data_IF_128977647125
#
_entry.id   IF_128977647125
#
_cell.length_a   1.000
_cell.length_b   1.000
_cell.length_c   1.000
_cell.angle_alpha   90.00
_cell.angle_beta   90.00
_cell.angle_gamma   90.00
#
_symmetry.space_group_name_H-M   'P 1'
#
loop_
_entity.id
_entity.type
_entity.pdbx_description
1 polymer ?
#
# COMPACT_ATOMS: atom_id res chain seq x y z
N UNK A 1 7.82 0.73 -24.93
CA UNK A 1 8.06 2.28 -25.07
C UNK A 1 6.25 2.73 -24.17
N UNK A 2 6.21 3.13 -23.04
CA UNK A 2 4.93 3.85 -22.47
C UNK A 2 5.14 5.10 -22.96
N UNK A 3 4.76 5.87 -23.41
CA UNK A 3 4.17 7.63 -23.51
C UNK A 3 3.61 7.80 -22.46
N UNK A 4 3.21 8.40 -21.29
CA UNK A 4 2.63 9.08 -20.34
C UNK A 4 2.63 10.47 -20.50
N UNK A 5 1.32 10.78 -20.49
CA UNK A 5 0.09 12.66 -20.84
C UNK A 5 0.34 13.11 -19.05
N UNK A 6 -0.84 11.90 -18.73
CA UNK A 6 -1.23 12.83 -17.41
C UNK A 6 -0.37 12.53 -16.06
N UNK A 7 -0.25 11.29 -16.05
CA UNK A 7 0.91 10.73 -14.71
C UNK A 7 1.30 9.81 -14.75
N UNK A 8 2.90 9.54 -15.05
CA UNK A 8 3.52 8.98 -14.96
C UNK A 8 3.89 7.90 -13.38
N UNK A 9 3.81 6.86 -13.91
CA UNK A 9 3.96 5.88 -12.63
C UNK A 9 5.38 5.45 -12.51
N UNK A 10 5.10 5.60 -10.82
CA UNK A 10 6.06 5.75 -9.99
C UNK A 10 6.91 4.28 -10.13
N UNK A 11 8.51 4.95 -9.79
CA UNK A 11 9.20 3.65 -10.23
C UNK A 11 9.51 3.52 -8.96
N UNK A 12 10.29 2.08 -9.01
CA UNK A 12 10.61 1.30 -7.35
C UNK A 12 11.21 2.29 -6.07
N UNK A 13 12.21 3.13 -6.52
CA UNK A 13 12.94 4.33 -5.70
C UNK A 13 11.79 4.72 -5.17
N UNK A 14 10.60 5.52 -5.74
CA UNK A 14 9.17 5.99 -4.85
C UNK A 14 8.95 5.00 -3.79
N UNK A 15 8.43 3.37 -4.33
CA UNK A 15 7.75 3.15 -3.38
C UNK A 15 8.51 2.51 -2.24
N UNK A 16 9.68 2.73 -2.31
CA UNK A 16 10.61 2.71 -0.91
C UNK A 16 10.72 3.90 -0.26
N UNK A 17 10.55 5.03 -0.73
CA UNK A 17 10.52 5.77 0.15
C UNK A 17 9.35 6.12 0.38
N UNK A 18 8.39 5.99 0.03
CA UNK A 18 6.65 6.15 0.69
C UNK A 18 6.76 4.99 1.35
N UNK A 19 6.89 3.28 1.30
CA UNK A 19 7.19 2.36 2.59
C UNK A 19 7.91 3.53 4.17
N UNK A 20 8.91 3.74 3.97
CA UNK A 20 9.93 4.10 4.94
C UNK A 20 9.35 5.25 5.57
N UNK A 21 8.37 6.55 4.46
CA UNK A 21 7.79 7.83 5.04
C UNK A 21 6.96 7.43 6.63
N UNK A 22 6.10 6.71 6.20
CA UNK A 22 5.11 6.68 6.88
C UNK A 22 5.26 6.02 8.19
N UNK A 23 6.76 5.51 8.61
CA UNK A 23 7.58 5.04 9.70
C UNK A 23 7.93 6.13 10.94
N UNK A 24 7.26 6.60 11.31
CA UNK A 24 7.37 7.32 13.05
C UNK A 24 8.84 7.22 13.50
N UNK A 25 9.61 8.11 13.45
CA UNK A 25 11.43 7.68 14.13
C UNK A 25 12.26 7.27 13.31
N UNK A 26 12.43 6.34 11.97
CA UNK A 26 12.48 6.11 10.61
C UNK A 26 14.08 7.56 10.14
N UNK A 27 14.96 6.99 9.67
CA UNK A 27 15.81 7.96 9.38
C UNK A 27 16.13 7.69 7.96
N UNK A 28 16.13 8.41 6.97
CA UNK A 28 16.63 8.40 5.34
C UNK A 28 17.32 9.31 4.97
N UNK A 29 18.24 8.28 4.71
CA UNK A 29 19.27 9.40 3.50
C UNK A 29 19.13 8.82 2.56
N UNK A 30 19.16 9.84 1.00
CA UNK A 30 19.01 9.81 -0.07
C UNK A 30 20.66 10.04 -0.92
N UNK A 31 21.44 9.90 -1.35
CA UNK A 31 22.39 9.96 -1.91
C UNK A 31 21.86 10.27 -3.27
N UNK A 32 22.44 11.65 -3.73
CA UNK A 32 21.34 12.44 -4.03
C UNK A 32 21.24 13.74 -4.96
N UNK A 33 21.23 14.75 -6.03
CA UNK A 33 20.88 16.29 -5.94
C UNK A 33 19.35 16.33 -4.99
N UNK A 34 19.23 17.28 -4.82
CA UNK A 34 17.91 17.69 -4.14
C UNK A 34 16.70 17.71 -4.74
N UNK A 35 17.13 18.03 -5.91
CA UNK A 35 15.75 17.97 -6.78
C UNK A 35 14.97 16.43 -6.54
N UNK A 36 15.82 15.14 -7.23
CA UNK A 36 14.91 13.85 -6.86
C UNK A 36 14.42 13.96 -5.61
N UNK A 37 15.29 13.84 -4.46
CA UNK A 37 14.61 13.97 -3.27
C UNK A 37 13.54 14.94 -2.78
N UNK A 38 13.15 16.28 -3.19
CA UNK A 38 12.37 17.12 -3.70
C UNK A 38 11.14 16.65 -4.55
N UNK A 39 11.27 16.20 -5.42
CA UNK A 39 10.14 15.47 -6.11
C UNK A 39 9.52 14.15 -5.80
N UNK A 40 10.33 13.13 -4.79
CA UNK A 40 9.74 12.11 -3.71
C UNK A 40 8.65 12.94 -2.56
N UNK A 41 9.39 13.92 -2.38
CA UNK A 41 8.32 14.57 -1.04
C UNK A 41 7.16 15.12 -1.32
N UNK A 42 7.39 15.50 -2.75
CA UNK A 42 6.10 16.53 -3.53
C UNK A 42 4.95 15.52 -3.42
N UNK A 43 6.00 14.38 -4.18
CA UNK A 43 4.82 12.90 -4.73
C UNK A 43 4.22 12.07 -3.54
N UNK A 44 4.60 12.19 -2.02
CA UNK A 44 4.21 12.39 -0.81
C UNK A 44 2.52 13.26 -0.69
N UNK A 45 2.52 14.55 -1.40
CA UNK A 45 1.28 15.03 -1.02
C UNK A 45 0.00 14.87 -1.71
N UNK A 46 0.35 13.72 -2.59
CA UNK A 46 -0.87 13.30 -3.71
C UNK A 46 -1.06 11.63 -3.02
N UNK A 47 -0.84 11.34 -1.98
CA UNK A 47 -0.77 10.20 -1.43
C UNK A 47 -1.72 10.45 -0.20
N UNK A 48 -2.62 10.44 0.53
CA UNK A 48 -3.55 10.78 1.65
C UNK A 48 -2.54 10.51 2.57
N UNK A 49 -1.38 10.39 2.84
CA UNK A 49 -0.55 10.37 3.80
C UNK A 49 0.44 11.61 4.42
N UNK A 50 0.25 11.27 5.67
CA UNK A 50 1.55 12.33 6.38
C UNK A 50 3.03 11.33 6.23
N UNK A 51 4.03 12.24 5.88
CA UNK A 51 4.91 11.72 6.35
C UNK A 51 5.41 11.88 7.74
N UNK A 52 6.08 10.31 8.64
CA UNK A 52 6.77 10.76 10.01
C UNK A 52 8.17 10.63 9.68
N UNK A 53 8.28 9.83 9.20
CA UNK A 53 10.27 9.43 8.74
C UNK A 53 11.21 11.21 8.77
N UNK A 54 11.73 10.92 9.28
CA UNK A 54 13.20 12.28 8.85
C UNK A 54 13.60 11.76 7.30
N UNK A 55 13.48 12.50 6.36
CA UNK A 55 14.47 12.19 5.27
C UNK A 55 15.02 13.32 4.73
N UNK A 56 16.22 13.04 4.41
CA UNK A 56 17.37 13.77 3.98
C UNK A 56 17.76 13.71 2.84
N UNK A 57 18.25 14.58 2.12
CA UNK A 57 19.45 15.00 1.12
C UNK A 57 20.60 15.03 1.41
N UNK A 58 21.76 14.79 0.35
CA UNK A 58 23.06 14.83 0.50
C UNK A 58 23.39 16.37 -0.21
N UNK A 59 22.41 16.51 -1.07
CA UNK A 59 22.36 17.32 -2.12
C UNK A 59 23.88 17.62 -2.68
N UNK A 60 23.87 16.06 -3.52
CA UNK A 60 24.70 15.73 -4.56
C UNK A 60 24.63 16.55 -5.38
N UNK A 61 26.72 17.26 -5.80
CA UNK A 61 26.11 18.55 -6.94
C UNK A 61 27.24 17.89 -7.96
N UNK A 62 27.84 18.60 -9.31
CA UNK A 62 28.27 18.24 -10.30
C UNK A 62 29.85 17.77 -10.27
N UNK A 63 30.67 18.02 -9.33
CA UNK A 63 31.72 17.78 -8.73
C UNK A 63 31.66 16.30 -8.51
N UNK A 64 30.78 15.51 -7.53
CA UNK A 64 30.48 14.84 -6.77
C UNK A 64 30.10 13.91 -8.04
N UNK A 65 29.04 13.79 -8.62
CA UNK A 65 28.86 12.80 -10.17
C UNK A 65 30.00 12.64 -10.97
N UNK A 66 31.44 13.95 -11.05
CA UNK A 66 32.24 13.80 -12.07
C UNK A 66 33.47 13.27 -11.56
N UNK A 67 33.27 12.76 -10.43
CA UNK A 67 34.45 12.50 -9.51
C UNK A 67 34.24 11.37 -8.57
N UNK A 68 32.87 10.67 -8.61
CA UNK A 68 32.50 9.50 -7.92
C UNK A 68 32.77 9.53 -6.15
N UNK A 69 33.07 11.30 -5.68
CA UNK A 69 32.75 11.80 -4.53
C UNK A 69 31.71 10.84 -3.43
N UNK A 70 32.01 10.21 -2.71
CA UNK A 70 31.02 10.52 -1.39
C UNK A 70 31.16 10.91 0.21
N UNK A 71 32.29 11.42 -0.03
CA UNK A 71 32.41 12.83 0.98
C UNK A 71 31.33 13.40 1.98
N UNK A 72 29.93 13.84 1.02
CA UNK A 72 28.72 14.66 1.41
C UNK A 72 27.76 13.24 2.11
N UNK A 73 27.60 11.96 1.41
CA UNK A 73 27.19 10.80 1.90
C UNK A 73 27.84 10.64 3.40
N UNK A 74 29.06 10.41 3.65
CA UNK A 74 29.71 9.92 4.12
C UNK A 74 29.83 11.11 5.98
N UNK A 75 29.62 12.51 5.26
CA UNK A 75 29.33 13.42 6.77
C UNK A 75 28.16 13.50 6.94
N UNK A 76 26.80 13.33 5.71
CA UNK A 76 25.29 13.42 6.35
C UNK A 76 24.68 12.39 7.01
N UNK A 77 25.64 11.15 7.04
CA UNK A 77 25.38 9.90 7.77
C UNK A 77 26.03 10.15 9.00
N UNK A 78 27.20 11.04 9.23
CA UNK A 78 27.80 11.70 10.83
C UNK A 78 27.18 12.35 11.28
N UNK A 79 26.42 13.50 10.59
CA UNK A 79 25.58 14.16 11.42
C UNK A 79 24.31 13.96 12.04
N UNK A 80 23.61 13.13 10.91
CA UNK A 80 22.40 12.46 11.34
C UNK A 80 22.67 11.67 12.34
N UNK A 81 23.49 10.91 12.89
CA UNK A 81 23.71 9.95 13.94
C UNK A 81 24.30 10.74 14.99
N UNK A 82 25.09 11.78 14.96
CA UNK A 82 25.36 12.81 15.79
C UNK A 82 24.28 13.41 16.37
N UNK A 83 23.59 14.35 15.67
CA UNK A 83 22.03 14.95 15.98
C UNK A 83 21.06 14.72 16.00
N UNK A 84 20.62 13.69 15.41
CA UNK A 84 19.36 12.68 15.36
C UNK A 84 19.47 11.83 16.59
N UNK A 85 20.71 10.95 16.39
CA UNK A 85 20.53 9.86 17.26
C UNK A 85 19.55 8.20 17.05
N UNK A 86 19.33 8.11 15.76
CA UNK A 86 18.44 7.13 15.38
C UNK A 86 18.90 6.00 15.48
N UNK A 87 18.20 4.83 15.49
CA UNK A 87 18.30 3.25 15.80
C UNK A 87 18.83 2.97 14.30
N UNK A 88 18.30 3.13 13.39
CA UNK A 88 18.45 3.24 12.00
C UNK A 88 18.89 4.24 10.82
N UNK A 89 19.10 4.24 10.41
CA UNK A 89 19.48 5.02 9.05
C UNK A 89 19.78 4.25 7.58
N UNK A 90 18.73 4.52 6.99
CA UNK A 90 18.06 4.02 5.87
C UNK A 90 18.89 4.79 4.24
N UNK A 91 20.09 4.26 3.87
CA UNK A 91 21.24 5.04 3.33
C UNK A 91 20.45 4.31 1.92
N UNK A 92 20.12 5.11 0.95
CA UNK A 92 19.54 5.07 -0.34
C UNK A 92 20.12 5.77 -1.48
N UNK A 93 20.52 4.75 -2.45
CA UNK A 93 20.37 5.40 -3.91
C UNK A 93 19.50 6.70 -4.46
N UNK A 94 20.13 7.56 -4.98
CA UNK A 94 19.12 8.36 -6.08
C UNK A 94 19.14 7.90 -7.53
N UNK A 95 18.29 8.13 -8.62
CA UNK A 95 18.38 7.86 -9.83
C UNK A 95 19.71 8.03 -10.36
N UNK A 96 20.40 9.54 -9.96
CA UNK A 96 21.07 10.32 -10.51
C UNK A 96 22.87 9.09 -9.89
N UNK A 97 22.96 8.84 -8.56
CA UNK A 97 23.81 8.16 -7.90
C UNK A 97 23.67 6.59 -8.46
N UNK A 98 22.67 6.21 -9.06
CA UNK A 98 22.63 4.80 -9.33
C UNK A 98 23.40 4.93 -10.88
N UNK A 99 23.11 5.71 -11.39
CA UNK A 99 23.28 5.96 -12.71
C UNK A 99 25.19 5.83 -12.58
N UNK A 100 25.63 6.58 -11.90
CA UNK A 100 26.89 6.75 -12.41
C UNK A 100 27.82 5.22 -11.38
N UNK A 101 26.60 4.18 -10.99
CA UNK A 101 27.38 3.14 -10.32
C UNK A 101 27.83 3.49 -8.91
N UNK A 102 27.21 4.26 -7.63
CA UNK A 102 27.70 4.73 -6.62
C UNK A 102 27.25 3.82 -5.42
N UNK A 103 28.13 2.96 -4.63
CA UNK A 103 28.73 2.00 -3.86
C UNK A 103 28.28 2.38 -2.50
N UNK A 104 26.55 2.83 -2.38
CA UNK A 104 26.40 2.89 -0.75
C UNK A 104 26.73 1.99 -0.53
N UNK A 105 26.93 0.64 -0.19
CA UNK A 105 26.79 -0.79 0.37
C UNK A 105 28.69 -0.52 1.19
N UNK A 106 28.96 -0.28 0.40
CA UNK A 106 30.78 0.35 0.76
C UNK A 106 30.82 1.19 1.85
N UNK A 107 29.99 1.98 1.18
CA UNK A 107 29.88 3.10 2.12
C UNK A 107 29.35 2.92 3.58
N UNK A 108 28.71 2.26 3.68
CA UNK A 108 27.48 1.92 4.73
C UNK A 108 28.23 1.08 5.58
N UNK A 109 29.34 0.18 4.93
CA UNK A 109 30.04 -1.07 5.68
C UNK A 109 31.42 -0.20 6.29
N UNK A 110 31.70 0.83 5.70
CA UNK A 110 32.97 1.73 6.11
C UNK A 110 32.82 2.26 7.39
N UNK A 111 31.39 3.16 7.09
CA UNK A 111 30.89 3.80 8.51
C UNK A 111 30.40 2.99 9.44
N UNK A 112 30.18 1.97 9.54
CA UNK A 112 29.45 1.15 10.57
C UNK A 112 30.53 1.03 11.55
N UNK A 113 31.18 1.17 12.06
CA UNK A 113 32.51 1.17 13.40
C UNK A 113 32.50 2.63 13.79
N UNK A 114 32.31 3.75 13.08
CA UNK A 114 32.11 5.17 12.88
C UNK A 114 30.89 5.69 14.06
N UNK A 115 29.50 5.02 13.48
CA UNK A 115 28.38 5.39 13.86
C UNK A 115 27.63 4.40 15.14
N UNK A 116 27.07 4.82 15.99
CA UNK A 116 26.06 4.28 16.49
C UNK A 116 24.94 3.54 16.15
N UNK A 117 24.16 4.51 14.90
CA UNK A 117 22.99 4.01 14.50
C UNK A 117 23.27 2.92 13.05
N UNK A 118 22.36 1.55 13.33
CA UNK A 118 22.75 0.53 12.05
C UNK A 118 22.36 0.96 10.55
N UNK A 119 23.56 1.10 9.91
CA UNK A 119 23.27 1.58 8.21
C UNK A 119 22.63 0.27 7.98
N UNK A 120 21.56 0.93 7.11
CA UNK A 120 20.92 -0.07 6.32
C UNK A 120 20.91 0.21 4.48
N UNK A 121 21.90 -0.07 4.15
CA UNK A 121 21.98 0.40 2.27
C UNK A 121 20.62 -0.09 1.58
N UNK A 122 20.47 0.64 0.78
CA UNK A 122 18.98 0.48 0.08
C UNK A 122 19.51 1.23 -1.77
N UNK A 123 19.79 -0.34 -2.56
CA UNK A 123 20.06 0.17 -4.16
C UNK A 123 19.84 0.60 -4.82
N UNK A 124 18.58 0.52 -4.83
CA UNK A 124 17.23 0.74 -5.40
C UNK A 124 17.14 2.47 -6.10
N UNK A 125 17.73 2.24 -7.27
CA UNK A 125 18.11 3.24 -7.85
C UNK A 125 16.73 4.67 -8.63
N UNK A 126 15.48 3.70 -8.89
CA UNK A 126 14.15 4.16 -9.59
C UNK A 126 14.46 3.93 -10.99
N UNK A 127 15.02 2.97 -11.83
CA UNK A 127 15.58 3.12 -13.17
C UNK A 127 15.22 1.29 -13.59
N UNK A 128 14.55 0.40 -12.44
CA UNK A 128 14.20 -0.45 -13.17
C UNK A 128 12.74 -1.11 -13.42
N UNK A 129 11.76 -0.63 -12.03
CA UNK A 129 10.60 -1.25 -12.17
C UNK A 129 9.76 -0.34 -11.20
N UNK A 130 8.56 0.00 -11.17
CA UNK A 130 7.53 0.06 -10.98
C UNK A 130 7.55 0.01 -9.57
N UNK A 131 6.90 1.12 -8.81
CA UNK A 131 6.77 1.44 -7.48
C UNK A 131 6.99 0.33 -6.34
N UNK A 132 5.50 -0.51 -6.87
CA UNK A 132 5.00 -1.75 -5.87
C UNK A 132 6.24 -2.80 -6.07
N UNK A 133 7.26 -2.93 -6.36
CA UNK A 133 8.32 -3.84 -6.62
C UNK A 133 9.18 -3.00 -5.06
N UNK A 134 9.58 -1.70 -5.43
CA UNK A 134 9.74 -0.81 -4.51
C UNK A 134 9.11 -1.20 -3.16
N UNK A 135 8.04 -1.56 -2.81
CA UNK A 135 7.48 -1.56 -1.78
C UNK A 135 7.75 -2.82 -0.98
N UNK A 136 7.74 -3.88 -2.02
CA UNK A 136 7.76 -5.52 -1.77
C UNK A 136 9.40 -5.36 -1.43
N UNK A 137 10.43 -4.74 -1.81
CA UNK A 137 11.56 -5.32 -1.16
C UNK A 137 11.95 -4.19 -0.13
N UNK A 138 11.36 -3.14 0.21
CA UNK A 138 11.42 -2.37 1.54
C UNK A 138 10.69 -2.89 2.60
N UNK A 139 9.57 -3.64 2.40
CA UNK A 139 8.69 -4.24 3.54
C UNK A 139 9.88 -5.86 4.05
N UNK A 140 9.96 -6.54 2.68
CA UNK A 140 10.89 -7.32 2.92
C UNK A 140 12.22 -6.89 3.50
N UNK A 141 13.01 -5.76 3.46
CA UNK A 141 14.33 -5.39 4.13
C UNK A 141 13.88 -4.67 5.15
N UNK A 142 12.82 -4.42 6.27
CA UNK A 142 12.39 -4.40 7.20
C UNK A 142 12.47 -5.34 7.61
N UNK A 143 11.67 -6.47 7.47
CA UNK A 143 11.52 -7.65 8.67
C UNK A 143 12.75 -8.73 8.53
N UNK A 144 13.51 -8.56 7.64
CA UNK A 144 15.26 -8.96 7.34
C UNK A 144 16.16 -8.41 8.47
N UNK A 145 15.97 -7.26 8.48
CA UNK A 145 17.25 -6.02 9.63
C UNK A 145 16.76 -5.24 10.71
N UNK A 146 15.27 -5.16 10.84
CA UNK A 146 14.35 -4.72 12.15
C UNK A 146 13.91 -5.38 13.06
N UNK A 147 13.48 -6.49 12.68
CA UNK A 147 12.86 -7.53 13.06
C UNK A 147 13.21 -8.03 14.26
N UNK A 148 13.53 -7.90 15.67
CA UNK A 148 13.80 -9.15 16.63
C UNK A 148 13.25 -10.36 17.19
N UNK A 149 13.58 -11.03 17.49
CA UNK A 149 12.98 -12.34 18.53
C UNK A 149 12.54 -11.36 19.56
N UNK A 150 11.35 -12.11 20.20
CA UNK A 150 10.47 -11.64 21.12
C UNK A 150 9.58 -12.97 21.57
N UNK A 151 9.20 -12.61 22.77
CA UNK A 151 8.39 -14.17 22.80
C UNK A 151 7.23 -13.81 22.77
N UNK A 152 6.30 -15.04 22.04
CA UNK A 152 4.68 -14.69 21.50
C UNK A 152 3.88 -14.43 22.66
N UNK A 153 2.93 -13.63 21.80
CA UNK A 153 1.70 -13.04 22.63
C UNK A 153 0.52 -13.43 21.73
N UNK A 154 -0.07 -14.63 22.19
CA UNK A 154 -1.12 -14.75 21.50
C UNK A 154 -2.29 -14.18 21.67
N UNK A 155 -2.34 -12.74 21.95
CA UNK A 155 -3.39 -11.95 21.91
C UNK A 155 -2.81 -11.06 20.62
N UNK A 156 -2.33 -11.06 19.98
CA UNK A 156 -1.35 -9.88 19.22
C UNK A 156 -1.48 -10.83 17.62
N UNK A 157 -1.42 -9.77 16.45
CA UNK A 157 -1.18 -10.22 15.00
C UNK A 157 -0.69 -8.91 14.41
N UNK A 158 -0.15 -9.12 13.21
CA UNK A 158 0.44 -8.14 12.32
C UNK A 158 -0.60 -7.69 11.51
N UNK A 159 -0.38 -6.17 10.36
CA UNK A 159 -1.23 -5.98 9.63
C UNK A 159 0.06 -6.17 8.50
N UNK A 160 0.05 -6.50 7.22
CA UNK A 160 1.40 -6.47 6.28
C UNK A 160 0.82 -6.07 5.04
N UNK A 161 1.17 -4.71 4.77
CA UNK A 161 0.83 -4.04 3.20
C UNK A 161 -0.35 -2.76 3.45
N UNK A 162 -0.60 -2.39 4.49
CA UNK A 162 -0.76 -0.56 4.68
C UNK A 162 0.14 0.13 4.59
N UNK A 163 0.47 0.57 3.31
CA UNK A 163 1.75 1.43 3.06
C UNK A 163 1.13 2.55 2.57
N UNK A 164 1.40 3.86 2.62
CA UNK A 164 1.60 5.39 2.41
C UNK A 164 0.30 5.28 0.79
N UNK A 165 1.37 4.43 0.23
CA UNK A 165 0.65 4.67 -1.30
C UNK A 165 -0.51 4.02 -1.77
N UNK A 166 -1.19 3.23 -0.75
CA UNK A 166 -2.62 2.65 -0.63
C UNK A 166 -3.29 3.75 -0.52
N UNK A 167 -4.57 4.09 -1.59
CA UNK A 167 -5.71 4.98 -1.12
C UNK A 167 -6.84 4.71 0.02
N UNK A 168 -6.51 5.61 1.01
CA UNK A 168 -7.99 5.13 1.90
C UNK A 168 -7.14 3.58 3.04
N UNK A 169 -5.83 3.93 2.75
CA UNK A 169 -4.98 3.06 4.30
C UNK A 169 -5.90 3.03 5.74
N UNK A 170 -5.68 4.61 5.94
CA UNK A 170 -6.35 4.69 7.25
C UNK A 170 -7.34 4.69 7.88
N UNK A 171 -8.61 4.28 7.04
CA UNK A 171 -9.54 4.18 7.61
C UNK A 171 -9.91 2.54 7.22
N UNK A 172 -9.01 1.90 6.39
CA UNK A 172 -9.11 0.54 6.31
C UNK A 172 -8.33 -0.22 7.33
N UNK A 173 -7.22 0.45 8.04
CA UNK A 173 -6.74 -0.16 9.21
C UNK A 173 -7.77 -0.15 10.45
N UNK A 174 -8.28 0.77 10.22
CA UNK A 174 -9.25 1.07 11.35
C UNK A 174 -10.56 -0.07 11.77
N UNK A 175 -11.11 -0.47 10.27
CA UNK A 175 -12.06 -1.14 10.21
C UNK A 175 -11.27 -2.38 10.64
N UNK A 176 -10.09 -3.24 10.26
CA UNK A 176 -9.99 -4.28 10.15
C UNK A 176 -9.54 -4.71 11.32
N UNK A 177 -8.93 -3.46 12.34
CA UNK A 177 -8.36 -3.46 14.02
C UNK A 177 -9.31 -3.70 14.65
N UNK A 178 -11.10 -2.95 13.94
CA UNK A 178 -12.31 -3.44 14.69
C UNK A 178 -13.00 -4.23 14.63
N UNK A 179 -12.35 -5.39 13.65
CA UNK A 179 -13.46 -6.48 13.00
C UNK A 179 -12.37 -7.61 13.89
N UNK A 180 -10.86 -7.40 13.81
CA UNK A 180 -10.54 -8.32 15.31
C UNK A 180 -10.72 -8.12 16.53
N UNK A 181 -11.00 -6.96 16.77
CA UNK A 181 -11.24 -6.94 18.39
C UNK A 181 -12.62 -7.24 18.59
N UNK A 182 -13.47 -7.22 17.65
CA UNK A 182 -14.90 -7.14 18.06
C UNK A 182 -15.31 -8.88 17.89
N UNK A 183 -14.35 -9.61 16.68
CA UNK A 183 -14.39 -11.16 16.38
C UNK A 183 -13.84 -11.73 17.28
N UNK A 184 -12.81 -11.38 17.17
CA UNK A 184 -11.58 -12.64 17.89
C UNK A 184 -10.89 -12.19 19.08
N UNK A 185 -11.35 -10.73 19.67
CA UNK A 185 -10.70 -10.18 21.23
C UNK A 185 -9.51 -10.02 20.60
N UNK A 186 -8.66 -9.72 19.62
CA UNK A 186 -7.42 -9.84 19.72
C UNK A 186 -6.64 -8.29 18.89
N UNK A 187 -5.38 -8.09 19.48
CA UNK A 187 -5.02 -6.28 19.38
C UNK A 187 -3.96 -6.33 18.66
N UNK A 188 -3.70 -5.53 17.60
CA UNK A 188 -2.55 -5.38 17.00
C UNK A 188 -1.04 -5.05 17.69
N UNK A 189 -0.09 -5.78 16.85
CA UNK A 189 1.12 -5.32 17.47
C UNK A 189 1.82 -4.70 16.89
N UNK A 190 1.59 -4.83 15.46
CA UNK A 190 2.35 -3.77 14.42
C UNK A 190 1.94 -3.51 13.01
N UNK A 191 1.58 -2.48 11.94
CA UNK A 191 1.59 -2.78 10.97
C UNK A 191 2.56 -2.03 10.32
N UNK A 192 2.76 -3.12 8.95
CA UNK A 192 4.00 -2.59 8.07
C UNK A 192 3.27 -1.81 6.74
N UNK A 193 3.48 -0.58 7.18
CA UNK A 193 4.35 0.71 7.31
C UNK A 193 3.70 1.89 8.68
N UNK A 194 2.35 1.67 7.93
CA UNK A 194 1.27 3.47 8.42
C UNK A 194 1.08 2.56 10.07
N UNK A 195 1.23 4.12 10.59
CA UNK A 195 0.87 4.88 12.07
C UNK A 195 1.70 3.39 12.72
N UNK A 196 3.12 3.32 12.55
CA UNK A 196 4.08 2.55 13.43
C UNK A 196 5.32 3.06 13.50
N UNK A 197 5.95 2.75 14.38
CA UNK A 197 6.94 2.90 15.08
C UNK A 197 9.03 1.92 14.70
N UNK A 198 9.71 2.48 14.86
CA UNK A 198 10.53 1.33 14.58
C UNK A 198 10.14 0.38 15.18
N UNK A 199 10.17 0.90 17.08
CA UNK A 199 9.88 -0.34 17.96
C UNK A 199 9.32 -1.12 18.05
N UNK A 200 7.92 -0.95 17.53
CA UNK A 200 6.97 -1.60 17.33
C UNK A 200 7.41 -2.54 15.98
N UNK A 201 7.92 -2.37 15.05
CA UNK A 201 8.51 -2.85 14.00
C UNK A 201 9.72 -3.94 14.79
N UNK A 202 10.57 -3.71 15.43
CA UNK A 202 11.44 -4.49 16.41
C UNK A 202 10.76 -5.75 17.19
N UNK A 203 9.36 -5.68 17.97
CA UNK A 203 8.81 -6.78 18.13
C UNK A 203 7.58 -7.43 17.30
N UNK A 204 7.34 -7.24 16.29
CA UNK A 204 6.32 -7.92 15.20
C UNK A 204 6.87 -9.58 15.48
N UNK A 205 7.77 -9.89 16.09
CA UNK A 205 8.09 -11.57 16.18
C UNK A 205 7.28 -12.06 17.06
N UNK A 206 6.34 -10.99 17.96
CA UNK A 206 5.82 -11.38 18.93
C UNK A 206 4.02 -11.93 18.92
N UNK A 207 4.19 -11.48 17.23
CA UNK A 207 2.59 -11.76 16.80
C UNK A 207 2.33 -13.22 17.11
N UNK A 208 1.23 -13.62 17.20
CA UNK A 208 0.57 -15.40 16.64
C UNK A 208 0.32 -14.81 15.03
N UNK A 209 0.13 -14.06 14.36
CA UNK A 209 -0.33 -14.07 13.44
C UNK A 209 -0.41 -12.93 12.46
N UNK A 210 -0.02 -13.33 11.00
CA UNK A 210 -0.07 -11.88 10.06
C UNK A 210 -0.70 -12.06 9.26
N UNK A 211 -1.31 -11.00 9.18
CA UNK A 211 -2.80 -10.63 7.90
C UNK A 211 -1.89 -9.98 7.25
N UNK A 212 -1.90 -10.57 5.66
CA UNK A 212 -1.26 -9.80 4.73
C UNK A 212 -2.43 -9.17 3.79
N UNK A 213 -2.36 -7.88 3.67
CA UNK A 213 -3.76 -7.20 2.36
C UNK A 213 -3.10 -6.79 1.69
N UNK A 214 -1.98 -7.09 0.64
CA UNK A 214 -1.77 -7.26 -0.61
C UNK A 214 -0.55 -7.89 -0.56
N UNK A 215 -0.52 -8.38 -2.00
CA UNK A 215 0.71 -8.79 -2.72
C UNK A 215 2.00 -8.77 -2.04
N UNK A 216 2.41 -7.29 -2.63
CA UNK A 216 3.81 -6.78 -1.93
C UNK A 216 4.61 -7.36 -0.86
N UNK A 217 3.40 -7.93 0.33
CA UNK A 217 3.77 -8.09 1.50
C UNK A 217 3.91 -9.66 1.59
N UNK A 218 3.23 -10.11 0.69
CA UNK A 218 4.00 -11.78 0.58
C UNK A 218 5.00 -12.20 0.84
N UNK A 219 6.07 -11.69 0.36
CA UNK A 219 7.45 -12.18 0.96
C UNK A 219 8.17 -11.46 2.36
N UNK A 220 7.69 -10.45 2.75
CA UNK A 220 7.77 -10.06 4.05
C UNK A 220 7.08 -11.00 4.92
N UNK A 221 5.82 -11.59 4.96
CA UNK A 221 5.23 -12.54 5.39
C UNK A 221 5.56 -13.92 5.40
N UNK A 222 6.06 -14.71 4.20
CA UNK A 222 6.51 -15.64 4.02
C UNK A 222 8.27 -15.54 5.16
N UNK A 223 9.16 -14.34 4.86
CA UNK A 223 10.30 -14.83 5.84
C UNK A 223 9.62 -14.94 7.30
N UNK A 224 8.80 -13.61 7.47
CA UNK A 224 8.52 -14.04 9.18
C UNK A 224 8.03 -15.30 9.75
N UNK A 225 7.30 -16.20 8.46
CA UNK A 225 6.63 -17.32 9.24
C UNK A 225 7.85 -18.57 8.90
N UNK A 226 8.86 -18.09 8.41
CA UNK A 226 9.66 -19.09 7.95
C UNK A 226 10.77 -18.89 9.11
N UNK A 227 10.93 -17.78 9.37
CA UNK A 227 12.18 -17.37 10.69
C UNK A 227 11.78 -17.42 12.30
N UNK A 228 10.79 -17.13 12.26
CA UNK A 228 9.78 -16.47 13.82
C UNK A 228 8.96 -17.32 13.78
N UNK A 229 8.41 -18.38 13.12
CA UNK A 229 6.87 -19.42 13.08
C UNK A 229 5.61 -18.83 13.24
N UNK A 230 5.84 -17.25 12.14
CA UNK A 230 4.80 -16.99 12.27
C UNK A 230 3.69 -17.22 11.58
N UNK A 231 2.37 -17.94 11.48
CA UNK A 231 1.67 -18.41 10.43
C UNK A 231 0.97 -16.73 9.19
N UNK A 232 0.74 -16.91 8.33
CA UNK A 232 0.17 -16.13 7.66
C UNK A 232 -1.53 -16.20 7.18
N UNK A 233 -2.11 -15.35 6.46
CA UNK A 233 -3.51 -15.61 5.30
C UNK A 233 -3.15 -14.15 4.89
N UNK A 234 -3.38 -14.55 3.69
CA UNK A 234 -3.67 -13.63 2.60
C UNK A 234 -4.90 -13.25 1.80
N UNK A 235 -5.75 -11.95 2.23
CA UNK A 235 -6.72 -12.32 1.30
C UNK A 235 -7.56 -10.98 1.02
N UNK A 236 -8.51 -11.04 0.01
CA UNK A 236 -9.22 -9.54 -0.17
C UNK A 236 -10.28 -9.26 1.25
N UNK A 237 -10.50 -8.05 1.58
CA UNK A 237 -11.86 -7.81 2.39
C UNK A 237 -12.49 -6.67 1.43
N UNK A 238 -12.56 -6.43 0.23
CA UNK A 238 -13.68 -5.86 -0.83
C UNK A 238 -14.45 -6.84 -0.68
N UNK A 239 -15.96 -6.25 -0.15
CA UNK A 239 -17.02 -7.42 -0.56
C UNK A 239 -17.56 -8.25 0.60
N UNK A 240 -18.80 -8.57 0.81
CA UNK A 240 -19.14 -9.66 2.17
C UNK A 240 -18.74 -10.80 1.69
N UNK A 241 -18.61 -11.92 0.59
CA UNK A 241 -18.15 -12.60 0.40
C UNK A 241 -16.60 -12.92 0.90
N UNK A 242 -15.67 -12.07 0.38
CA UNK A 242 -14.46 -11.78 0.31
C UNK A 242 -14.22 -11.61 1.82
N UNK A 243 -14.73 -10.93 2.74
CA UNK A 243 -14.76 -10.43 4.19
C UNK A 243 -14.96 -11.88 4.69
N UNK A 244 -16.15 -12.57 4.64
CA UNK A 244 -16.40 -13.85 5.29
C UNK A 244 -15.35 -15.01 5.07
N UNK A 245 -14.94 -15.18 3.83
CA UNK A 245 -13.74 -15.98 3.36
C UNK A 245 -12.15 -16.35 4.55
N UNK A 246 -12.26 -14.20 4.53
CA UNK A 246 -11.14 -14.03 5.31
C UNK A 246 -11.65 -14.47 6.84
N UNK A 247 -12.51 -13.85 7.35
CA UNK A 247 -13.08 -14.35 8.66
C UNK A 247 -13.03 -15.75 8.70
N UNK A 248 -13.66 -16.61 8.19
CA UNK A 248 -13.10 -18.35 8.11
C UNK A 248 -11.92 -18.81 7.76
N UNK A 249 -10.90 -17.62 7.16
CA UNK A 249 -9.83 -18.16 7.00
C UNK A 249 -9.00 -17.87 8.46
N UNK A 250 -9.47 -17.30 9.81
CA UNK A 250 -8.61 -17.29 10.66
C UNK A 250 -8.94 -18.11 11.52
N UNK A 251 -10.29 -18.15 11.23
CA UNK A 251 -11.07 -19.38 12.72
C UNK A 251 -9.97 -21.07 12.29
N UNK A 252 -9.03 -21.01 10.93
CA UNK A 252 -8.86 -22.09 11.48
C UNK A 252 -7.38 -22.34 11.62
N UNK A 253 -6.92 -20.82 12.40
CA UNK A 253 -5.48 -20.61 13.13
C UNK A 253 -6.30 -20.88 14.48
N UNK A 254 -4.96 -21.62 15.36
CA UNK A 254 -5.02 -21.93 16.64
C UNK A 254 -5.48 -21.00 17.43
N UNK A 255 -5.87 -20.75 18.64
CA UNK A 255 -6.29 -19.27 19.24
C UNK A 255 -7.03 -18.11 19.09
N UNK A 256 -7.55 -18.81 17.66
CA UNK A 256 -8.44 -17.93 17.22
C UNK A 256 -10.05 -17.93 17.04
N UNK A 257 -10.46 -17.97 18.42
CA UNK A 257 -11.94 -18.20 18.35
C UNK A 257 -13.25 -17.48 17.48
N UNK A 258 -14.02 -17.37 17.22
CA UNK A 258 -15.06 -16.41 16.11
C UNK A 258 -15.91 -16.17 17.45
N UNK A 259 -16.46 -14.75 18.09
CA UNK A 259 -17.87 -14.53 18.44
C UNK A 259 -18.69 -14.42 17.52
N UNK A 260 -19.79 -15.42 17.37
CA UNK A 260 -20.43 -15.77 16.48
C UNK A 260 -21.61 -15.04 16.67
N UNK A 261 -21.95 -14.51 17.87
CA UNK A 261 -23.11 -13.65 17.81
C UNK A 261 -22.62 -12.42 17.27
N UNK A 262 -21.66 -11.70 17.64
CA UNK A 262 -21.00 -10.42 17.01
C UNK A 262 -21.08 -10.54 15.17
N UNK A 263 -20.32 -11.60 14.71
CA UNK A 263 -20.39 -12.18 13.46
C UNK A 263 -21.85 -12.20 12.67
N UNK A 264 -23.06 -12.57 13.28
CA UNK A 264 -24.16 -12.63 12.46
C UNK A 264 -24.92 -11.46 12.71
N UNK A 265 -24.29 -10.72 13.86
CA UNK A 265 -25.53 -9.19 13.48
C UNK A 265 -24.68 -8.26 12.67
N UNK A 266 -23.52 -8.18 12.39
CA UNK A 266 -22.44 -7.26 11.20
C UNK A 266 -23.33 -8.60 9.80
N UNK A 267 -23.31 -9.66 9.98
CA UNK A 267 -24.12 -9.63 8.41
C UNK A 267 -25.23 -9.95 8.52
N UNK A 268 -26.00 -9.53 9.09
CA UNK A 268 -27.22 -9.60 9.09
C UNK A 268 -27.80 -8.22 8.68
N UNK A 269 -26.99 -7.36 9.22
CA UNK A 269 -27.29 -5.87 8.47
C UNK A 269 -27.07 -5.86 7.38
N UNK A 270 -26.11 -6.04 6.86
CA UNK A 270 -25.87 -6.19 5.10
C UNK A 270 -26.35 -6.74 3.96
N UNK A 271 -26.99 -8.05 4.74
CA UNK A 271 -27.66 -8.95 4.27
C UNK A 271 -28.65 -8.73 3.74
N UNK A 272 -29.70 -7.97 4.65
CA UNK A 272 -30.74 -7.41 4.85
C UNK A 272 -30.66 -5.84 3.33
N UNK A 273 -29.85 -5.08 3.83
CA UNK A 273 -29.58 -3.83 2.84
C UNK A 273 -29.09 -4.64 1.19
N UNK A 274 -28.24 -5.45 1.05
CA UNK A 274 -27.87 -5.95 0.14
C UNK A 274 -28.99 -6.37 -1.49
N UNK A 275 -29.65 -6.97 -0.77
CA UNK A 275 -31.21 -7.64 -1.34
C UNK A 275 -31.95 -5.85 -1.98
N UNK A 276 -31.70 -4.80 -1.18
CA UNK A 276 -32.30 -3.72 -1.99
C UNK A 276 -31.30 -3.33 -3.26
N UNK A 277 -30.31 -3.48 -2.76
CA UNK A 277 -29.00 -2.47 -4.12
C UNK A 277 -29.22 -3.95 -5.13
N UNK A 278 -29.40 -4.85 -4.55
CA UNK A 278 -29.35 -5.70 -6.06
C UNK A 278 -30.42 -5.63 -6.79
N UNK A 279 -32.06 -5.36 -6.15
CA UNK A 279 -32.62 -4.90 -6.72
C UNK A 279 -33.30 -3.84 -7.53
N UNK A 280 -32.40 -2.92 -7.30
CA UNK A 280 -32.25 -1.64 -7.74
C UNK A 280 -31.99 -1.59 -9.27
N UNK A 281 -30.85 -2.53 -9.00
CA UNK A 281 -29.80 -2.40 -10.52
C UNK A 281 -30.19 -4.12 -11.08
N UNK A 282 -31.15 -4.62 -10.66
CA UNK A 282 -31.84 -6.01 -11.23
C UNK A 282 -32.92 -5.33 -12.56
N UNK A 283 -33.52 -3.89 -11.93
CA UNK A 283 -34.63 -3.31 -12.71
C UNK A 283 -34.18 -2.41 -13.42
N UNK A 284 -32.86 -1.82 -13.41
CA UNK A 284 -31.94 -1.11 -14.25
C UNK A 284 -31.62 -1.40 -15.60
N UNK A 285 -32.00 -1.89 -16.32
CA UNK A 285 -32.39 -2.31 -18.18
C UNK A 285 -31.14 -1.48 -18.91
N UNK A 286 -30.22 -0.10 -18.42
CA UNK A 286 -29.75 0.45 -18.87
C UNK A 286 -28.23 -0.23 -18.83
N UNK A 287 -27.17 0.62 -19.21
CA UNK A 287 -26.02 0.48 -19.15
C UNK A 287 -25.86 0.24 -17.51
N UNK A 288 -25.03 -1.24 -17.33
CA UNK A 288 -24.59 -1.63 -16.14
C UNK A 288 -23.12 -1.81 -16.21
N UNK A 289 -22.25 -1.09 -17.12
CA UNK A 289 -21.16 -1.43 -17.45
C UNK A 289 -19.85 -0.34 -16.55
N UNK A 290 -19.33 -1.28 -15.75
CA UNK A 290 -17.73 -0.21 -14.67
C UNK A 290 -16.81 -0.99 -15.16
N UNK A 291 -16.08 0.30 -15.14
CA UNK A 291 -14.45 0.11 -15.06
C UNK A 291 -13.54 0.78 -13.78
N UNK A 292 -12.49 -0.71 -13.64
CA UNK A 292 -11.61 -0.42 -12.63
C UNK A 292 -10.35 -0.11 -12.79
N UNK A 293 -9.96 0.91 -12.56
CA UNK A 293 -8.11 0.72 -12.84
C UNK A 293 -7.60 1.28 -11.18
N UNK A 294 -6.32 0.76 -10.96
CA UNK A 294 -5.80 0.84 -10.04
C UNK A 294 -4.63 -0.29 -9.46
N UNK A 295 -3.82 -0.18 -8.10
CA UNK A 295 -3.50 -1.18 -7.79
C UNK A 295 -4.00 -2.58 -7.88
N UNK A 296 -2.92 -3.71 -7.90
CA UNK A 296 -3.86 -4.93 -7.93
C UNK A 296 -5.05 -5.53 -7.03
N UNK A 297 -4.78 -5.17 -6.15
CA UNK A 297 -5.40 -5.84 -4.54
C UNK A 297 -6.56 -5.11 -4.39
N UNK A 298 -6.31 -3.95 -4.91
CA UNK A 298 -7.82 -3.09 -5.24
C UNK A 298 -8.79 -3.60 -6.51
N UNK A 299 -8.09 -3.66 -7.63
CA UNK A 299 -8.60 -3.94 -8.35
C UNK A 299 -9.40 -4.76 -8.35
N UNK A 300 -8.62 -6.28 -8.19
CA UNK A 300 -9.09 -7.45 -7.46
C UNK A 300 -10.35 -7.23 -6.95
N UNK A 301 -10.02 -6.58 -5.60
CA UNK A 301 -11.37 -6.57 -4.65
C UNK A 301 -12.14 -5.94 -4.92
N UNK A 302 -12.38 -4.38 -5.63
CA UNK A 302 -13.45 -3.85 -6.42
C UNK A 302 -13.93 -4.64 -7.31
N UNK A 303 -13.39 -5.55 -8.42
CA UNK A 303 -14.28 -6.44 -9.01
C UNK A 303 -15.12 -7.14 -8.40
N UNK A 304 -14.54 -8.20 -7.70
CA UNK A 304 -15.61 -9.04 -6.63
C UNK A 304 -16.72 -8.09 -6.07
N UNK A 305 -16.47 -6.63 -5.28
CA UNK A 305 -17.35 -6.26 -4.71
C UNK A 305 -18.74 -6.09 -5.98
N UNK A 306 -17.99 -5.22 -6.61
CA UNK A 306 -19.12 -4.74 -7.57
C UNK A 306 -19.83 -5.49 -8.18
N UNK A 307 -19.45 -6.74 -8.53
CA UNK A 307 -20.26 -8.19 -9.54
C UNK A 307 -21.23 -8.52 -8.41
N UNK A 308 -20.79 -8.66 -6.86
CA UNK A 308 -21.35 -9.03 -5.82
C UNK A 308 -22.86 -7.72 -5.98
N UNK A 309 -22.24 -6.99 -5.95
CA UNK A 309 -23.94 -5.67 -6.21
C UNK A 309 -24.65 -5.95 -7.35
N UNK A 310 -24.29 -7.03 -8.09
CA UNK A 310 -25.09 -7.01 -9.25
C UNK A 310 -24.95 -6.31 -9.96
N UNK A 311 -23.91 -5.37 -10.38
CA UNK A 311 -23.05 -4.80 -11.65
C UNK A 311 -22.10 -5.56 -12.66
N UNK A 312 -21.72 -4.86 -13.87
CA UNK A 312 -20.99 -5.86 -14.80
C UNK A 312 -19.48 -5.04 -14.89
N UNK A 313 -18.41 -5.52 -14.61
CA UNK A 313 -17.02 -5.20 -14.30
C UNK A 313 -16.87 -5.43 -16.07
N UNK A 314 -16.88 -4.57 -17.02
CA UNK A 314 -16.06 -4.57 -18.62
C UNK A 314 -14.88 -4.47 -18.45
N UNK A 315 -14.09 -3.78 -17.38
CA UNK A 315 -12.62 -3.45 -17.37
C UNK A 315 -11.91 -3.76 -16.56
N UNK A 316 -10.96 -4.29 -15.76
CA UNK A 316 -10.20 -4.04 -14.68
C UNK A 316 -9.00 -4.45 -14.52
N UNK A 317 -8.56 -2.97 -14.93
CA UNK A 317 -6.72 -3.28 -15.29
C UNK A 317 -6.08 -2.49 -14.11
N UNK A 318 -4.76 -3.13 -13.77
CA UNK A 318 -3.84 -2.33 -12.97
C UNK A 318 -3.37 -1.19 -14.03
N UNK A 319 -2.73 0.02 -13.20
CA UNK A 319 -2.14 0.91 -13.79
C UNK A 319 -0.39 1.29 -14.10
N UNK A 320 0.06 -0.27 -13.81
CA UNK A 320 1.25 -0.60 -14.53
C UNK A 320 1.82 -1.87 -14.65
N UNK A 321 2.70 -2.03 -15.40
CA UNK A 321 3.49 -3.37 -16.05
C UNK A 321 3.44 -4.00 -14.71
N UNK A 322 2.67 -5.52 -14.76
CA UNK A 322 2.83 -6.79 -13.90
C UNK A 322 2.67 -8.15 -14.68
N UNK A 323 3.39 -8.99 -14.37
CA UNK A 323 2.97 -10.30 -14.44
C UNK A 323 2.23 -10.87 -13.48
N UNK A 324 1.17 -11.59 -14.15
CA UNK A 324 0.10 -11.92 -13.79
C UNK A 324 -0.26 -13.08 -13.91
N UNK A 325 -0.91 -14.32 -13.49
CA UNK A 325 -1.33 -15.21 -14.40
C UNK A 325 -2.59 -15.37 -15.21
N UNK A 326 -3.65 -14.23 -14.19
CA UNK A 326 -4.44 -13.70 -14.33
C UNK A 326 -4.53 -12.72 -15.91
N UNK A 327 -5.12 -12.94 -16.97
CA UNK A 327 -5.14 -11.96 -17.93
C UNK A 327 -6.00 -11.00 -18.02
N UNK A 328 -7.09 -10.85 -16.68
CA UNK A 328 -8.23 -10.18 -16.63
C UNK A 328 -7.68 -9.12 -16.11
N UNK A 329 -6.72 -8.72 -15.78
CA UNK A 329 -6.28 -8.26 -14.40
C UNK A 329 -4.87 -7.44 -15.14
N UNK A 330 -4.27 -7.70 -16.18
CA UNK A 330 -2.84 -7.17 -17.13
C UNK A 330 -3.33 -5.48 -16.85
N UNK A 331 -2.16 -4.97 -17.22
CA UNK A 331 -1.52 -3.71 -16.94
C UNK A 331 -1.78 -3.50 -18.52
N UNK A 332 -2.87 -1.89 -18.35
CA UNK A 332 -2.93 -1.37 -19.75
C UNK A 332 -1.69 0.09 -19.63
N UNK A 333 -1.85 0.15 -21.31
CA UNK A 333 -0.79 1.82 -21.11
C UNK A 333 -2.58 2.63 -20.89
N UNK A 334 -0.92 4.04 -20.74
CA UNK A 334 -1.82 5.28 -20.67
C UNK A 334 -2.80 5.90 -21.90
N UNK A 335 -2.49 5.45 -22.80
CA UNK A 335 -3.06 5.48 -24.20
C UNK A 335 -4.46 4.43 -24.62
N UNK A 336 -3.95 3.52 -23.92
CA UNK A 336 -5.24 2.69 -24.43
C UNK A 336 -6.43 2.76 -23.51
N UNK A 337 -6.15 3.01 -22.10
CA UNK A 337 -7.22 3.50 -21.57
C UNK A 337 -7.76 5.08 -21.36
N UNK A 338 -6.92 5.56 -21.93
CA UNK A 338 -7.59 7.35 -22.65
C UNK A 338 -8.69 6.97 -23.30
N UNK A 339 -8.11 5.74 -25.04
CA UNK A 339 -8.61 5.71 -25.82
C UNK A 339 -10.52 4.81 -25.38
N UNK A 340 -10.51 4.15 -24.31
CA UNK A 340 -11.12 3.49 -23.67
C UNK A 340 -12.30 4.30 -23.26
N UNK A 341 -11.61 4.94 -22.73
CA UNK A 341 -12.81 6.32 -21.49
C UNK A 341 -13.07 6.66 -22.50
N UNK A 342 -12.74 7.30 -23.29
CA UNK A 342 -13.35 8.29 -24.55
C UNK A 342 -14.44 7.57 -25.33
N UNK A 343 -14.32 6.49 -25.43
CA UNK A 343 -15.27 5.44 -26.55
C UNK A 343 -16.68 5.03 -25.94
N UNK A 344 -16.20 4.52 -24.67
CA UNK A 344 -16.95 3.45 -23.57
C UNK A 344 -17.91 4.37 -22.88
N UNK A 345 -19.25 4.07 -23.33
CA UNK A 345 -20.16 4.84 -22.13
C UNK A 345 -20.56 3.74 -20.94
N UNK A 346 -20.13 4.29 -19.41
CA UNK A 346 -19.97 3.62 -18.66
C UNK A 346 -21.21 4.28 -17.21
N UNK A 347 -21.79 3.60 -17.02
CA UNK A 347 -22.55 3.73 -15.34
C UNK A 347 -21.16 4.24 -14.41
N UNK A 348 -20.15 3.32 -14.35
CA UNK A 348 -19.08 3.56 -12.86
C UNK A 348 -17.73 3.37 -13.36
N UNK A 349 -17.09 4.68 -13.13
CA UNK A 349 -15.43 4.62 -13.42
C UNK A 349 -14.78 4.41 -12.11
N UNK A 350 -14.38 3.61 -11.46
CA UNK A 350 -13.29 3.56 -10.25
C UNK A 350 -11.95 3.29 -10.24
N UNK A 351 -11.33 4.51 -9.84
CA UNK A 351 -10.00 4.44 -10.89
C UNK A 351 -8.91 5.28 -9.72
N UNK A 352 -7.63 6.11 -10.01
CA UNK A 352 -6.83 6.80 -9.48
C UNK A 352 -7.14 8.08 -10.19
N UNK A 353 -6.85 9.66 -8.89
CA UNK A 353 -7.52 10.72 -9.15
C UNK A 353 -7.11 11.21 -10.62
N UNK A 354 -5.93 10.53 -11.07
CA UNK A 354 -5.21 11.36 -12.25
C UNK A 354 -6.53 10.72 -13.82
N UNK A 355 -6.59 9.04 -13.91
CA UNK A 355 -7.59 8.85 -14.21
C UNK A 355 -8.97 9.41 -14.46
N UNK A 356 -9.48 9.62 -13.72
CA UNK A 356 -10.57 10.66 -13.35
C UNK A 356 -10.82 11.92 -14.16
N UNK A 357 -9.69 12.45 -14.18
CA UNK A 357 -9.61 14.17 -15.00
C UNK A 357 -9.59 13.34 -16.22
N UNK A 358 -9.28 11.88 -16.74
CA UNK A 358 -9.42 12.00 -18.09
C UNK A 358 -10.32 11.95 -18.90
N UNK A 359 -10.57 12.94 -19.89
CA UNK A 359 -11.90 12.74 -20.74
C UNK A 359 -12.59 11.30 -20.79
N UNK A 360 -13.68 11.16 -20.49
CA UNK A 360 -14.47 9.84 -20.23
C UNK A 360 -16.10 9.87 -20.23
N UNK A 361 -17.10 8.67 -20.47
CA UNK A 361 -18.57 8.99 -20.57
C UNK A 361 -19.13 7.95 -19.23
N UNK A 362 -18.28 8.03 -18.07
CA UNK A 362 -18.95 7.25 -17.36
C UNK A 362 -19.68 8.81 -16.45
N UNK A 363 -21.03 8.26 -15.89
CA UNK A 363 -21.92 8.74 -15.15
C UNK A 363 -21.71 9.08 -13.78
N UNK A 364 -20.60 8.20 -13.09
CA UNK A 364 -20.29 8.62 -12.09
C UNK A 364 -18.83 8.25 -11.63
N UNK A 365 -17.68 8.86 -10.60
CA UNK A 365 -16.64 8.69 -10.94
C UNK A 365 -16.76 8.18 -8.91
N UNK A 366 -15.62 7.32 -8.72
CA UNK A 366 -14.78 7.04 -7.38
C UNK A 366 -13.41 6.83 -7.58
N UNK A 367 -13.07 7.52 -6.51
CA UNK A 367 -11.48 7.47 -6.23
C UNK A 367 -11.12 6.13 -5.71
N UNK A 368 -10.27 5.36 -6.04
CA UNK A 368 -10.04 4.12 -5.16
C UNK A 368 -8.80 3.81 -5.11
N UNK A 369 -7.82 4.46 -5.74
CA UNK A 369 -6.39 4.27 -5.54
C UNK A 369 -5.67 5.79 -5.62
N UNK A 370 -4.18 5.56 -5.77
CA UNK A 370 -3.80 6.76 -5.80
C UNK A 370 -3.17 6.98 -7.58
N UNK A 371 -2.77 8.53 -7.58
CA UNK A 371 -2.15 9.67 -6.72
C UNK A 371 -4.00 10.19 -6.80
N UNK A 372 -4.79 10.77 -5.41
CA UNK A 372 -5.08 11.51 -4.87
C UNK A 372 -4.89 13.22 -5.40
N UNK A 373 -6.11 13.35 -6.42
CA UNK A 373 -5.82 14.87 -6.86
C UNK A 373 -7.44 15.81 -6.41
N UNK A 374 -8.31 15.16 -5.79
CA UNK A 374 -9.57 15.86 -5.57
C UNK A 374 -10.66 15.11 -4.61
N UNK A 375 -9.78 14.01 -4.43
CA UNK A 375 -11.22 13.72 -3.20
C UNK A 375 -10.32 13.53 -1.50
N UNK A 376 -11.20 14.20 -0.44
CA UNK A 376 -10.45 13.91 1.01
C UNK A 376 -11.32 13.23 1.31
N UNK A 377 -10.43 11.70 2.03
CA UNK A 377 -11.32 11.04 2.65
C UNK A 377 -11.03 11.30 4.09
N UNK A 378 -12.33 11.49 5.47
CA UNK A 378 -12.25 11.63 6.47
C UNK A 378 -12.28 10.27 6.90
N UNK A 379 -11.11 10.32 7.38
CA UNK A 379 -10.47 9.46 8.91
C UNK A 379 -11.27 9.06 10.18
N UNK A 380 -11.79 8.25 10.88
CA UNK A 380 -11.39 6.81 9.83
C UNK A 380 -13.00 6.32 9.66
N UNK A 381 -13.72 6.92 9.10
CA UNK A 381 -15.25 6.52 8.90
C UNK A 381 -15.88 5.85 7.62
N UNK A 382 -15.13 5.77 7.07
CA UNK A 382 -15.36 5.64 5.18
C UNK A 382 -14.09 4.29 4.89
N UNK A 383 -14.35 3.37 5.34
CA UNK A 383 -13.16 2.38 4.89
C UNK A 383 -14.01 1.52 3.99
N UNK A 384 -12.89 1.16 2.63
CA UNK A 384 -13.48 0.14 1.29
C UNK A 384 -13.53 -0.93 1.90
N UNK A 385 -12.96 -1.80 2.88
CA UNK A 385 -13.02 -3.02 3.27
C UNK A 385 -13.91 -3.12 4.14
N UNK A 386 -14.16 -4.69 4.62
CA UNK A 386 -14.97 -5.08 5.55
C UNK A 386 -16.30 -5.04 5.86
N UNK A 387 -16.73 -5.24 6.86
CA UNK A 387 -18.06 -4.83 6.90
C UNK A 387 -18.93 -3.44 6.17
N UNK A 388 -18.09 -2.73 7.30
CA UNK A 388 -18.44 -1.44 7.38
C UNK A 388 -18.12 -0.64 5.46
N UNK A 389 -17.19 -0.99 4.73
CA UNK A 389 -16.61 -1.05 3.65
C UNK A 389 -17.80 -1.44 2.55
N UNK A 390 -18.52 -2.69 2.95
CA UNK A 390 -19.56 -3.23 2.20
C UNK A 390 -21.10 -2.53 2.39
N UNK A 391 -21.12 -1.52 3.56
CA UNK A 391 -22.50 -0.88 3.88
C UNK A 391 -22.03 0.34 3.23
N UNK A 392 -21.02 1.00 2.93
CA UNK A 392 -20.30 2.23 2.85
C UNK A 392 -20.52 2.47 0.81
N UNK A 393 -19.91 0.87 0.43
CA UNK A 393 -20.35 1.06 -1.32
C UNK A 393 -21.33 0.75 -1.54
N UNK A 394 -22.50 0.17 -0.59
CA UNK A 394 -24.17 0.11 -1.19
C UNK A 394 -24.43 1.44 -0.72
N UNK A 395 -24.76 2.27 0.18
CA UNK A 395 -25.06 3.44 -0.02
C UNK A 395 -24.73 4.36 -1.05
N UNK A 396 -23.59 4.49 -1.07
CA UNK A 396 -22.71 5.05 -2.81
C UNK A 396 -23.76 4.64 -3.69
N UNK A 397 -23.85 3.49 -4.27
CA UNK A 397 -24.25 2.98 -5.21
C UNK A 397 -25.36 3.07 -5.07
N UNK A 398 -26.38 3.08 -4.21
CA UNK A 398 -27.66 3.43 -3.90
C UNK A 398 -27.69 5.17 -4.19
N UNK A 399 -26.96 5.76 -4.56
CA UNK A 399 -27.49 6.95 -4.54
C UNK A 399 -26.71 7.48 -5.88
N UNK A 400 -26.09 6.71 -6.75
CA UNK A 400 -25.98 7.15 -8.11
C UNK A 400 -27.12 7.38 -8.86
N UNK A 401 -27.47 8.26 -9.88
CA UNK A 401 -28.51 9.35 -10.42
C UNK A 401 -28.53 7.99 -11.68
N UNK A 402 -29.41 7.28 -11.38
CA UNK A 402 -29.49 6.32 -12.98
C UNK A 402 -30.51 7.12 -14.01
#
# INVERSE_FOLDING_TARGET
MQLCKYYPVANDRMGTIWTLASIKGACVIEFGPAGTTHYAIEGIGSLNGHHEANIYSTHMDQSDVTFGKYDRLEQAIIEVDENIKPKYIFVMASSISSIIGADVESVCFELASKVKAKLIPITTGGLKHHYHIGVEQTLLLLVKNIVKSADKDPMKYNILGFTMDRYNYLSDVEELKRMMSVLFNKEVQTIFTCNTTIEEIEQASSASLNIVIRREALKAAQYLEKTYGIPYIYHSLHGLENTMNFIQSITNIEGYELNQEKYEEEISKIKEQLFTVKRKFFFYKEMKKCAIFGDYDTVIGMKSLIEELGLEVDRAEVLYQIEVENPLVAGCTELERMKYLKNEPLLLLLSDGATIEMKHQAKSTYQVSNPNLHRVMIYPYTPFIGFRGMLYWMEQLLNISL
#
